data_IF_436341081759
#
_entry.id   IF_436341081759
#
_cell.length_a   1.000
_cell.length_b   1.000
_cell.length_c   1.000
_cell.angle_alpha   90.00
_cell.angle_beta   90.00
_cell.angle_gamma   90.00
#
_symmetry.space_group_name_H-M   'P 1'
#
loop_
_entity.id
_entity.type
_entity.pdbx_description
1 polymer ?
#
# COMPACT_ATOMS: atom_id res chain seq x y z
N UNK A 1 16.17 -8.73 6.90
CA UNK A 1 15.88 -7.63 6.62
C UNK A 1 13.91 -7.17 6.78
N UNK A 2 14.12 -6.03 8.14
CA UNK A 2 13.02 -5.11 7.99
C UNK A 2 12.49 -4.85 6.56
N UNK A 3 11.35 -4.95 6.05
CA UNK A 3 10.56 -4.36 5.11
C UNK A 3 9.29 -3.00 4.84
N UNK A 4 9.66 -2.05 4.77
CA UNK A 4 9.04 -1.18 5.00
C UNK A 4 7.74 -1.91 3.44
N UNK A 5 6.26 -1.21 4.13
CA UNK A 5 5.44 -1.28 3.22
C UNK A 5 5.02 -2.98 3.15
N UNK A 6 5.52 -4.17 3.80
CA UNK A 6 5.15 -5.06 3.87
C UNK A 6 5.13 -5.76 5.19
N UNK A 7 4.42 -6.72 4.95
CA UNK A 7 3.83 -7.52 5.92
C UNK A 7 5.26 -8.26 6.73
N UNK A 8 5.76 -8.21 7.60
CA UNK A 8 7.24 -9.05 8.48
C UNK A 8 6.51 -9.64 9.62
N UNK A 9 6.76 -11.28 9.48
CA UNK A 9 7.40 -12.06 10.68
C UNK A 9 7.95 -11.76 11.68
N UNK A 10 7.60 -11.14 12.85
CA UNK A 10 9.03 -10.95 13.62
C UNK A 10 8.65 -11.41 15.09
N UNK A 11 10.08 -12.03 15.75
CA UNK A 11 10.18 -12.28 17.17
C UNK A 11 10.18 -10.88 17.97
N UNK A 12 9.54 -11.54 19.58
CA UNK A 12 8.94 -10.19 20.21
C UNK A 12 10.29 -10.95 21.02
N UNK A 13 11.23 -9.92 21.07
CA UNK A 13 12.47 -9.52 22.21
C UNK A 13 12.24 -9.01 23.79
N UNK A 14 11.29 -8.18 23.12
CA UNK A 14 11.34 -7.03 24.88
C UNK A 14 9.77 -6.48 24.82
N UNK A 15 9.18 -6.76 26.03
CA UNK A 15 8.32 -5.73 26.56
C UNK A 15 8.85 -4.32 27.43
N UNK A 16 8.47 -3.23 26.55
CA UNK A 16 8.81 -1.92 27.19
C UNK A 16 7.71 -1.05 26.99
N UNK A 17 8.27 -0.14 28.49
CA UNK A 17 6.79 0.87 28.43
C UNK A 17 6.32 1.40 27.01
N UNK A 18 6.68 1.64 25.77
CA UNK A 18 6.12 2.20 24.28
C UNK A 18 5.33 0.96 23.84
N UNK A 19 5.71 -0.24 24.12
CA UNK A 19 5.35 -1.42 23.65
C UNK A 19 6.38 -2.68 23.00
N UNK A 20 5.95 -3.24 22.24
CA UNK A 20 7.19 -4.27 22.17
C UNK A 20 8.09 -3.92 20.87
N UNK A 21 9.53 -4.39 21.40
CA UNK A 21 10.27 -4.36 20.32
C UNK A 21 10.59 -5.68 19.69
N UNK A 22 10.53 -6.17 18.76
CA UNK A 22 10.37 -6.86 17.12
C UNK A 22 11.94 -7.29 16.69
N UNK A 23 12.25 -8.52 16.45
CA UNK A 23 12.95 -8.18 15.74
C UNK A 23 13.63 -9.20 14.91
N UNK A 24 14.08 -8.85 13.45
CA UNK A 24 14.93 -10.39 12.65
C UNK A 24 15.83 -10.64 12.94
N UNK A 25 16.17 -11.85 12.09
CA UNK A 25 17.50 -12.51 12.48
C UNK A 25 18.55 -11.94 12.23
N UNK A 26 18.69 -10.98 11.72
CA UNK A 26 19.71 -9.48 11.22
C UNK A 26 20.05 -9.03 12.23
N UNK A 27 19.39 -8.71 13.37
CA UNK A 27 19.05 -8.04 14.55
C UNK A 27 19.13 -6.43 14.39
N UNK A 28 18.04 -6.04 13.45
CA UNK A 28 17.15 -5.18 12.65
C UNK A 28 15.69 -5.40 13.94
N UNK A 29 16.00 -4.13 14.59
CA UNK A 29 14.65 -4.00 15.83
C UNK A 29 13.68 -3.01 15.06
N UNK A 30 12.16 -3.43 15.65
CA UNK A 30 11.30 -2.14 15.10
C UNK A 30 10.19 -2.29 16.50
N UNK A 31 9.90 -0.99 16.95
CA UNK A 31 8.60 -0.61 17.89
C UNK A 31 6.96 -1.33 17.42
N UNK A 32 6.36 -2.24 18.03
CA UNK A 32 5.11 -2.42 17.85
C UNK A 32 4.67 -1.51 19.01
N UNK A 33 3.81 -0.29 18.62
CA UNK A 33 3.43 0.27 19.63
C UNK A 33 2.18 -0.08 20.57
N UNK A 34 1.92 -0.21 22.26
CA UNK A 34 1.40 -0.65 22.99
C UNK A 34 -0.25 -0.51 22.07
N UNK A 35 -1.08 0.28 21.78
CA UNK A 35 -2.10 0.38 21.03
C UNK A 35 -2.23 -0.66 20.03
N UNK A 36 -1.02 -1.65 18.92
CA UNK A 36 -1.27 -2.79 18.36
C UNK A 36 -1.12 -4.29 19.38
N UNK A 37 -0.55 -3.69 20.16
CA UNK A 37 0.01 -5.08 21.06
C UNK A 37 -1.13 -5.78 21.18
N UNK A 38 -0.95 -7.50 20.64
CA UNK A 38 -2.19 -8.28 20.90
C UNK A 38 -2.46 -8.64 22.45
N UNK A 39 -3.71 -8.73 22.65
CA UNK A 39 -4.25 -9.16 24.27
C UNK A 39 -3.34 -10.42 24.91
N UNK A 40 -2.50 -11.28 24.46
CA UNK A 40 -1.96 -12.29 24.40
C UNK A 40 -0.39 -12.52 23.93
N UNK A 41 0.71 -12.42 24.47
CA UNK A 41 2.01 -12.90 23.87
C UNK A 41 3.05 -13.16 24.46
N UNK A 42 3.72 -14.04 24.68
CA UNK A 42 5.03 -13.96 25.13
C UNK A 42 6.59 -13.72 24.53
N UNK A 43 7.55 -13.59 25.14
CA UNK A 43 9.40 -13.07 24.59
C UNK A 43 9.31 -14.70 23.59
N UNK A 44 9.73 -14.38 22.86
CA UNK A 44 9.94 -15.18 21.48
C UNK A 44 9.26 -15.29 21.07
N UNK A 45 7.83 -14.90 20.83
CA UNK A 45 6.74 -15.33 19.94
C UNK A 45 7.20 -14.56 18.61
N UNK A 46 6.79 -15.23 17.90
CA UNK A 46 6.88 -14.75 16.13
C UNK A 46 5.21 -14.07 15.82
N UNK A 47 5.05 -12.81 15.35
CA UNK A 47 4.19 -11.95 15.26
C UNK A 47 4.27 -11.55 13.64
N UNK A 48 3.00 -11.28 13.15
CA UNK A 48 3.04 -10.98 11.59
C UNK A 48 2.73 -9.60 11.86
N UNK A 49 3.44 -8.52 11.32
CA UNK A 49 3.11 -7.11 11.68
C UNK A 49 3.07 -6.12 10.07
N UNK A 50 2.60 -5.08 9.79
CA UNK A 50 2.67 -4.06 8.71
C UNK A 50 3.85 -3.08 9.16
N UNK A 51 4.83 -3.07 8.48
CA UNK A 51 5.93 -2.09 9.04
C UNK A 51 6.38 -0.90 8.12
N UNK A 52 5.94 0.23 8.61
CA UNK A 52 5.81 1.65 7.69
C UNK A 52 6.12 2.55 8.77
N UNK A 53 6.56 4.12 8.04
CA UNK A 53 6.98 5.15 8.78
C UNK A 53 5.86 5.78 9.43
N UNK A 54 6.15 5.89 10.92
CA UNK A 54 4.55 6.63 11.43
C UNK A 54 4.98 8.16 10.91
N UNK A 55 4.33 9.43 11.48
CA UNK A 55 4.13 10.96 11.42
C UNK A 55 5.68 11.52 11.63
N UNK A 56 6.34 10.98 12.61
CA UNK A 56 7.91 11.72 13.05
C UNK A 56 8.91 10.90 12.03
N UNK A 57 8.37 10.20 10.83
CA UNK A 57 9.30 9.08 10.28
C UNK A 57 10.11 8.10 10.79
N UNK A 58 9.83 7.71 11.96
CA UNK A 58 10.45 6.60 12.71
C UNK A 58 9.88 5.34 11.71
N UNK A 59 10.51 4.11 12.11
CA UNK A 59 10.04 3.01 11.47
C UNK A 59 9.55 2.00 12.16
N UNK A 60 7.88 1.99 11.90
CA UNK A 60 7.72 1.16 13.63
C UNK A 60 6.36 -0.14 12.52
N UNK A 61 6.09 -0.79 13.52
CA UNK A 61 5.29 -2.10 13.53
C UNK A 61 3.85 -1.99 13.69
N UNK A 62 2.59 -2.49 12.99
CA UNK A 62 1.01 -2.26 13.58
C UNK A 62 0.76 -3.59 12.94
N UNK A 63 -0.15 -4.04 13.74
CA UNK A 63 -1.14 -5.74 13.53
C UNK A 63 -2.41 -4.57 13.02
N UNK A 64 -2.35 -3.48 12.56
CA UNK A 64 -3.44 -2.87 11.68
C UNK A 64 -3.45 -3.16 10.37
N UNK A 65 -4.74 -3.83 9.40
CA UNK A 65 -4.44 -4.26 8.40
C UNK A 65 -4.38 -2.41 7.06
N UNK A 66 -3.53 -2.49 6.35
CA UNK A 66 -3.82 -1.28 5.54
C UNK A 66 -4.50 -1.76 4.81
N UNK A 67 -5.62 -1.10 3.82
CA UNK A 67 -6.32 -1.29 2.39
C UNK A 67 -4.91 -1.24 1.48
N UNK A 68 -4.25 -1.48 1.41
CA UNK A 68 -2.95 -1.72 0.06
C UNK A 68 -1.29 -1.65 0.71
N UNK A 69 -0.73 -2.14 0.26
CA UNK A 69 0.75 -2.59 0.63
C UNK A 69 1.94 -1.62 -0.45
N UNK A 70 2.83 -1.84 -0.38
CA UNK A 70 3.90 -1.15 -1.53
C UNK A 70 3.81 -1.94 -2.73
N UNK A 71 3.59 -1.47 -3.79
CA UNK A 71 3.61 -2.37 -4.95
C UNK A 71 2.41 -2.82 -5.58
N UNK A 72 1.34 -2.43 -4.64
CA UNK A 72 -0.02 -2.57 -4.95
C UNK A 72 -1.37 -1.37 -5.67
N UNK A 73 -2.24 -1.77 -5.89
CA UNK A 73 -3.00 -0.97 -6.17
C UNK A 73 -4.28 -0.81 -5.52
N UNK A 74 -5.06 -0.12 -5.05
CA UNK A 74 -6.73 -0.04 -4.43
C UNK A 74 -7.02 1.38 -4.66
N UNK A 75 -8.64 1.36 -4.11
CA UNK A 75 -9.24 2.63 -4.67
C UNK A 75 -9.19 2.93 -3.18
N UNK A 76 -8.92 4.44 -2.93
CA UNK A 76 -8.53 5.02 -1.29
C UNK A 76 -9.49 6.15 -1.32
N UNK A 77 -9.57 6.48 -0.35
CA UNK A 77 -10.70 7.65 0.24
C UNK A 77 -9.49 8.88 0.13
N UNK A 78 -9.71 9.83 -0.44
CA UNK A 78 -8.73 11.21 0.04
C UNK A 78 -9.53 11.64 0.74
N UNK A 79 -8.81 12.25 2.38
CA UNK A 79 -9.27 12.63 3.72
C UNK A 79 -8.97 14.27 3.45
N UNK A 80 -8.03 14.79 2.98
CA UNK A 80 -7.32 15.54 3.09
C UNK A 80 -6.97 15.93 1.83
N UNK A 81 -6.50 17.38 1.28
CA UNK A 81 -6.16 18.14 0.08
C UNK A 81 -5.11 19.28 1.07
N UNK A 82 -4.15 19.06 0.91
CA UNK A 82 -3.00 20.17 1.56
C UNK A 82 -2.00 20.92 0.61
N UNK A 83 -1.53 22.13 0.50
CA UNK A 83 -0.65 22.85 -0.59
C UNK A 83 0.57 22.12 -0.76
N UNK A 84 0.89 20.72 -0.58
CA UNK A 84 1.88 19.67 -0.79
C UNK A 84 1.40 18.47 -1.50
N UNK A 85 0.42 18.25 -1.64
CA UNK A 85 -0.33 16.67 -2.08
C UNK A 85 -1.78 16.80 -1.38
N UNK A 86 -2.38 15.36 -2.26
CA UNK A 86 -3.63 14.68 -1.12
C UNK A 86 -3.01 14.00 0.02
N UNK A 87 -3.75 13.55 0.72
CA UNK A 87 -3.74 12.27 1.98
C UNK A 87 -5.06 11.38 1.83
N UNK A 88 -4.51 10.29 1.65
CA UNK A 88 -5.77 9.19 1.03
C UNK A 88 -5.51 8.18 2.45
N UNK A 89 -6.99 7.83 2.88
CA UNK A 89 -7.19 6.68 3.77
C UNK A 89 -6.71 5.64 3.63
N UNK A 90 -5.63 4.65 3.89
CA UNK A 90 -5.26 3.52 3.85
C UNK A 90 -5.29 2.66 4.89
N UNK A 91 -6.20 3.19 5.80
CA UNK A 91 -6.36 2.02 7.08
C UNK A 91 -5.65 2.16 8.20
N UNK A 92 -4.69 3.02 8.51
CA UNK A 92 -3.44 3.36 9.41
C UNK A 92 -3.80 4.54 9.83
N UNK A 93 -3.51 4.63 11.38
CA UNK A 93 -3.51 6.38 11.64
C UNK A 93 -2.95 7.12 11.02
N UNK A 94 -1.38 6.77 10.20
CA UNK A 94 -0.94 7.58 9.43
C UNK A 94 -1.94 7.60 7.99
N UNK A 95 -1.47 8.68 7.24
CA UNK A 95 -2.45 8.82 5.83
C UNK A 95 -1.04 8.69 4.94
N UNK A 96 -1.73 7.83 3.32
CA UNK A 96 -0.81 7.77 2.70
C UNK A 96 -0.89 9.12 1.87
N UNK A 97 0.52 9.59 1.69
CA UNK A 97 0.69 11.19 0.92
C UNK A 97 0.93 10.64 -0.42
N UNK A 98 -0.05 11.56 -1.01
CA UNK A 98 -0.05 11.19 -3.03
C UNK A 98 0.35 12.47 -3.40
N UNK A 99 1.61 12.97 -3.73
CA UNK A 99 2.35 14.61 -4.45
C UNK A 99 1.59 14.81 -5.49
N UNK A 100 1.36 16.19 -5.95
CA UNK A 100 0.31 16.56 -7.05
C UNK A 100 0.61 15.95 -8.40
N UNK A 101 2.43 15.87 -8.78
CA UNK A 101 3.17 15.33 -9.31
C UNK A 101 2.84 14.24 -10.18
N UNK A 102 2.02 12.89 -9.04
CA UNK A 102 1.44 11.62 -8.95
C UNK A 102 0.27 11.69 -9.09
N UNK A 103 -0.72 13.00 -9.29
CA UNK A 103 -2.13 12.90 -9.47
C UNK A 103 -2.34 12.94 -10.97
N UNK A 104 -2.90 11.73 -11.17
CA UNK A 104 -3.71 11.91 -13.07
C UNK A 104 -4.81 12.73 -13.07
N UNK A 105 -5.34 13.42 -11.80
CA UNK A 105 -6.39 14.50 -11.77
C UNK A 105 -6.39 14.84 -10.53
N UNK A 106 -6.60 16.71 -10.50
CA UNK A 106 -6.44 16.93 -8.97
C UNK A 106 -7.60 16.01 -7.70
N UNK A 107 -6.91 15.40 -6.98
CA UNK A 107 -7.91 15.39 -6.10
C UNK A 107 -8.69 15.99 -5.27
N UNK A 108 -9.77 15.56 -4.54
CA UNK A 108 -10.65 16.50 -3.71
C UNK A 108 -10.97 15.46 -2.43
N UNK A 109 -11.08 16.19 -1.36
CA UNK A 109 -11.37 16.15 -0.10
C UNK A 109 -12.67 15.01 -0.50
N UNK A 110 -12.77 14.04 0.09
CA UNK A 110 -14.39 12.89 0.31
C UNK A 110 -14.33 12.22 -1.22
N UNK A 111 -13.48 12.34 -1.99
CA UNK A 111 -13.40 11.77 -3.44
C UNK A 111 -12.37 9.84 -3.41
N UNK A 112 -12.78 9.87 -4.27
CA UNK A 112 -12.01 8.23 -4.45
C UNK A 112 -11.34 7.57 -5.66
N UNK A 113 -10.12 7.88 -5.16
CA UNK A 113 -8.90 6.85 -6.42
C UNK A 113 -8.49 5.66 -6.38
N UNK A 114 -7.99 5.65 -7.51
CA UNK A 114 -7.38 4.38 -7.43
C UNK A 114 -6.10 4.92 -7.37
N UNK A 115 -5.26 3.99 -7.14
CA UNK A 115 -3.58 4.56 -6.71
C UNK A 115 -2.95 3.34 -6.81
N UNK A 116 -1.62 3.48 -7.08
CA UNK A 116 -0.33 2.54 -7.13
C UNK A 116 -0.04 3.00 -5.31
N UNK A 117 0.67 2.35 -4.40
CA UNK A 117 1.31 2.63 -3.41
C UNK A 117 2.65 1.89 -3.67
N UNK A 118 3.95 2.86 -3.56
CA UNK A 118 5.08 2.74 -4.02
C UNK A 118 5.77 3.29 -2.66
N UNK A 119 7.46 2.59 -3.18
CA UNK A 119 8.45 3.41 -2.20
C UNK A 119 9.32 4.33 -2.65
N UNK A 120 9.20 5.53 -2.46
CA UNK A 120 10.02 6.71 -3.48
C UNK A 120 11.37 6.79 -2.83
N UNK A 121 12.33 6.32 -3.97
CA UNK A 121 13.36 5.78 -3.65
C UNK A 121 14.79 7.12 -3.10
N UNK A 122 13.87 8.38 -2.99
CA UNK A 122 14.85 9.51 -2.28
C UNK A 122 14.77 9.59 -1.18
N UNK A 123 13.18 9.36 -0.44
CA UNK A 123 12.89 9.84 0.75
C UNK A 123 12.46 8.42 1.86
N UNK A 124 13.03 6.97 0.89
CA UNK A 124 12.25 5.83 1.71
C UNK A 124 10.78 6.00 2.14
N UNK A 125 9.80 6.43 1.82
CA UNK A 125 8.32 6.13 2.09
C UNK A 125 7.63 6.21 1.15
N UNK A 126 7.00 5.48 2.11
CA UNK A 126 5.51 4.54 1.45
C UNK A 126 4.56 6.12 0.73
N UNK A 127 4.29 5.63 -1.09
CA UNK A 127 4.00 7.15 -1.57
C UNK A 127 2.82 6.96 -2.36
N UNK A 128 1.16 7.14 -2.03
CA UNK A 128 0.79 6.86 -3.73
C UNK A 128 1.12 7.66 -4.82
N UNK A 129 0.14 6.86 -6.13
CA UNK A 129 0.13 7.79 -7.49
C UNK A 129 -1.19 7.11 -8.21
N UNK A 130 -1.74 8.51 -8.79
CA UNK A 130 -3.31 7.63 -9.56
C UNK A 130 -2.98 7.82 -10.86
N UNK A 131 -1.65 8.09 -11.46
CA UNK A 131 -1.31 7.45 -12.96
C UNK A 131 -0.78 6.36 -12.89
N UNK A 132 -1.85 5.49 -12.62
CA UNK A 132 -1.23 3.82 -12.90
C UNK A 132 -0.64 2.79 -13.74
N UNK A 133 -0.92 3.91 -14.95
CA UNK A 133 0.11 3.33 -16.35
C UNK A 133 1.54 3.18 -15.77
N UNK A 134 1.73 4.09 -15.02
CA UNK A 134 3.59 4.30 -15.01
C UNK A 134 4.03 2.64 -14.70
N UNK A 135 3.31 2.52 -13.65
CA UNK A 135 3.65 0.95 -13.16
C UNK A 135 2.92 -0.04 -13.65
N UNK A 136 2.53 -0.19 -15.06
CA UNK A 136 2.17 -1.55 -15.93
C UNK A 136 3.17 -2.01 -17.05
N UNK A 137 3.04 -2.94 -17.34
CA UNK A 137 4.16 -3.46 -18.55
C UNK A 137 3.44 -4.28 -19.03
N UNK A 138 3.12 -4.29 -20.94
CA UNK A 138 2.97 -5.19 -21.86
C UNK A 138 4.30 -5.79 -22.38
N UNK A 139 5.43 -5.46 -22.16
CA UNK A 139 6.20 -5.44 -22.95
C UNK A 139 6.73 -7.43 -22.78
N UNK A 140 6.47 -8.27 -21.62
CA UNK A 140 6.55 -9.60 -21.62
C UNK A 140 5.23 -9.88 -20.97
N UNK A 141 4.40 -10.46 -21.21
CA UNK A 141 3.16 -10.94 -21.10
C UNK A 141 3.17 -12.33 -20.03
N UNK A 142 2.70 -11.96 -18.84
CA UNK A 142 2.98 -12.69 -17.99
C UNK A 142 1.57 -13.98 -18.01
N UNK A 143 0.12 -13.48 -18.87
CA UNK A 143 -1.03 -14.57 -18.96
C UNK A 143 -0.98 -14.99 -20.59
N UNK A 144 -1.10 -16.03 -20.06
CA UNK A 144 -1.97 -16.65 -21.49
C UNK A 144 -3.42 -16.61 -22.11
N UNK A 145 -3.80 -16.92 -23.21
CA UNK A 145 -4.99 -16.63 -23.31
C UNK A 145 -6.16 -17.76 -22.97
N UNK A 146 -7.37 -17.41 -22.56
CA UNK A 146 -8.42 -17.78 -21.13
C UNK A 146 -8.06 -18.21 -20.14
N UNK A 147 -6.88 -17.96 -19.56
CA UNK A 147 -6.19 -17.79 -18.09
C UNK A 147 -7.26 -16.43 -17.48
N UNK A 148 -7.82 -17.51 -16.64
CA UNK A 148 -8.34 -17.00 -15.08
C UNK A 148 -7.50 -15.66 -14.72
N UNK A 149 -7.87 -14.69 -14.37
CA UNK A 149 -7.28 -13.11 -13.86
C UNK A 149 -7.54 -12.34 -13.33
N UNK A 150 -6.99 -11.55 -12.30
CA UNK A 150 -7.54 -10.60 -11.31
C UNK A 150 -7.65 -9.19 -12.01
N UNK A 151 -9.25 -8.85 -12.04
CA UNK A 151 -9.13 -7.33 -13.12
C UNK A 151 -9.35 -6.55 -11.65
N UNK A 152 -8.71 -5.17 -12.02
CA UNK A 152 -8.83 -4.09 -11.22
C UNK A 152 -9.60 -3.13 -12.75
N UNK A 153 -10.64 -2.84 -12.38
CA UNK A 153 -11.31 -1.78 -13.35
C UNK A 153 -10.65 0.03 -13.00
N UNK A 154 -10.00 0.22 -14.02
CA UNK A 154 -9.16 1.81 -14.03
C UNK A 154 -10.05 2.95 -14.07
N UNK A 155 -10.78 2.93 -15.73
CA UNK A 155 -11.18 3.75 -16.06
C UNK A 155 -11.53 3.93 -17.48
N UNK A 156 -12.81 4.46 -17.74
CA UNK A 156 -13.60 3.91 -19.17
C UNK A 156 -12.84 4.60 -20.09
N UNK A 157 -13.29 3.98 -21.55
CA UNK A 157 -12.47 4.71 -22.68
C UNK A 157 -13.55 4.33 -24.03
N UNK A 158 -13.44 5.52 -25.04
CA UNK A 158 -14.55 5.41 -25.74
C UNK A 158 -14.56 3.96 -26.48
N UNK A 159 -13.83 3.15 -26.65
CA UNK A 159 -13.75 1.43 -26.86
C UNK A 159 -14.54 0.99 -25.33
N UNK A 160 -14.06 0.58 -24.56
CA UNK A 160 -14.03 -0.50 -23.43
C UNK A 160 -13.77 0.36 -21.63
N UNK A 161 -13.70 -0.88 -21.05
CA UNK A 161 -13.03 -0.17 -19.99
C UNK A 161 -11.91 -0.79 -19.49
N UNK A 162 -10.60 0.34 -19.49
CA UNK A 162 -9.52 -0.11 -19.01
C UNK A 162 -9.34 -0.72 -17.94
N UNK A 163 -8.68 -1.65 -17.65
CA UNK A 163 -8.42 -2.64 -16.80
C UNK A 163 -6.78 -3.41 -16.15
N UNK A 164 -6.61 -3.12 -14.90
CA UNK A 164 -5.21 -3.54 -14.75
C UNK A 164 -5.69 -4.80 -14.01
N UNK A 165 -4.50 -6.02 -15.18
CA UNK A 165 -4.53 -7.38 -15.18
C UNK A 165 -3.32 -7.93 -14.43
N UNK A 166 -4.24 -8.60 -12.93
CA UNK A 166 -3.09 -9.20 -12.06
C UNK A 166 -1.86 -8.49 -11.46
N UNK A 167 -2.42 -7.04 -11.44
CA UNK A 167 -1.10 -5.72 -10.95
C UNK A 167 -0.15 -5.59 -11.48
N UNK A 168 -0.19 -6.10 -12.91
CA UNK A 168 0.97 -5.96 -13.76
C UNK A 168 0.66 -5.45 -15.21
N UNK A 169 -0.15 -5.97 -15.76
CA UNK A 169 -0.40 -5.58 -16.98
C UNK A 169 -1.92 -4.68 -17.16
N UNK A 170 -1.80 -3.54 -18.32
CA UNK A 170 -2.62 -2.79 -19.00
C UNK A 170 -3.49 -3.80 -19.76
N UNK A 171 -4.86 -3.52 -19.77
CA UNK A 171 -5.85 -4.21 -20.73
C UNK A 171 -7.39 -3.61 -20.87
N UNK A 172 -8.01 -4.24 -21.83
CA UNK A 172 -9.21 -4.03 -22.08
C UNK A 172 -10.29 -4.33 -22.21
N UNK A 173 -11.35 -4.39 -21.36
CA UNK A 173 -12.77 -4.57 -21.41
C UNK A 173 -13.36 -4.00 -22.47
N UNK A 174 -13.59 -4.58 -23.61
CA UNK A 174 -14.40 -3.98 -24.92
C UNK A 174 -16.13 -3.61 -24.33
N UNK A 175 -16.63 -2.67 -24.97
CA UNK A 175 -18.12 -1.97 -24.06
C UNK A 175 -18.98 -3.37 -24.41
N UNK A 176 -19.00 -3.95 -25.61
CA UNK A 176 -20.01 -4.86 -26.44
C UNK A 176 -19.78 -6.27 -24.99
N UNK A 177 -18.54 -6.38 -24.06
CA UNK A 177 -18.43 -7.20 -22.99
C UNK A 177 -18.87 -7.28 -21.90
N UNK A 178 -19.32 -5.85 -21.38
CA UNK A 178 -19.93 -5.48 -20.34
C UNK A 178 -21.11 -5.09 -19.90
N UNK A 179 -22.09 -5.94 -18.99
CA UNK A 179 -23.26 -6.48 -18.99
C UNK A 179 -23.83 -5.58 -17.31
#
# INVERSE_FOLDING_TARGET
MIQIGEYNTLEILRDTQPGLFLGDNEGNEVLLPNRYVPKHFEIGDKIEVFVYLDNEERIIATTTKPYIKNGEFAMLRCNEVSKYGAFLDFGLVKELFCPFKEQAFPMKKGGWYLVRCYIDEKTERLVASSKTNRFLDNTNLTVEQFEEVDLIASHPSDIGMNVIVNGIHSGLIYKDNIY
#
